data_IF_855139758750
#
_entry.id   IF_855139758750
#
_cell.length_a   1.000
_cell.length_b   1.000
_cell.length_c   1.000
_cell.angle_alpha   90.00
_cell.angle_beta   90.00
_cell.angle_gamma   90.00
#
_symmetry.space_group_name_H-M   'P 1'
#
loop_
_entity.id
_entity.type
_entity.pdbx_description
1 polymer ?
#
# COMPACT_ATOMS: atom_id res chain seq x y z
N UNK A 1 -65.88 30.09 -4.63
CA UNK A 1 -65.92 28.60 -4.43
C UNK A 1 -64.22 28.34 -4.86
N UNK A 2 -63.46 28.10 -3.99
CA UNK A 2 -62.25 28.00 -4.19
C UNK A 2 -61.27 26.88 -4.06
N UNK A 3 -61.22 26.01 -5.26
CA UNK A 3 -60.64 24.57 -5.11
C UNK A 3 -59.14 24.74 -6.39
N UNK A 4 -58.34 25.01 -5.43
CA UNK A 4 -57.04 24.22 -5.03
C UNK A 4 -56.12 23.27 -5.76
N UNK A 5 -54.90 23.54 -6.48
CA UNK A 5 -54.12 22.61 -7.68
C UNK A 5 -54.19 21.73 -6.40
N UNK A 6 -53.75 20.30 -7.06
CA UNK A 6 -52.55 19.59 -6.72
C UNK A 6 -51.75 19.14 -8.20
N UNK A 7 -50.58 19.56 -7.99
CA UNK A 7 -49.40 19.44 -8.76
C UNK A 7 -48.26 17.88 -7.75
N UNK A 8 -48.36 17.28 -8.90
CA UNK A 8 -47.87 15.43 -8.68
C UNK A 8 -46.39 15.87 -8.58
N UNK A 9 -45.43 16.01 -7.90
CA UNK A 9 -43.77 15.90 -7.76
C UNK A 9 -43.61 14.50 -7.92
N UNK A 10 -43.09 14.16 -8.77
CA UNK A 10 -42.49 12.91 -9.09
C UNK A 10 -40.80 12.82 -8.64
N UNK A 11 -40.91 12.33 -7.41
CA UNK A 11 -39.73 12.14 -6.18
C UNK A 11 -38.81 11.19 -6.86
N UNK A 12 -38.24 11.16 -7.92
CA UNK A 12 -37.18 10.26 -8.19
C UNK A 12 -36.31 9.98 -7.17
N UNK A 13 -36.20 8.65 -6.11
CA UNK A 13 -35.02 8.65 -5.12
C UNK A 13 -34.29 7.91 -6.07
N UNK A 14 -32.69 8.26 -6.17
CA UNK A 14 -32.12 7.47 -6.99
C UNK A 14 -31.14 6.97 -5.22
N UNK A 15 -31.18 5.62 -6.07
CA UNK A 15 -30.21 4.39 -4.95
C UNK A 15 -29.49 4.34 -5.14
N UNK A 16 -28.28 5.79 -4.28
CA UNK A 16 -26.56 5.86 -4.46
C UNK A 16 -26.38 4.05 -3.18
N UNK A 17 -25.75 3.91 -4.10
CA UNK A 17 -25.48 2.45 -3.56
C UNK A 17 -24.19 2.91 -2.74
N UNK A 18 -24.08 3.19 -1.75
CA UNK A 18 -22.83 4.16 -0.64
C UNK A 18 -22.16 2.14 -1.05
N UNK A 19 -20.65 2.46 -1.28
CA UNK A 19 -20.00 1.22 -0.71
C UNK A 19 -19.29 2.01 0.85
N UNK A 20 -20.08 0.81 1.90
CA UNK A 20 -19.53 0.66 3.04
C UNK A 20 -18.10 0.30 3.39
N UNK A 21 -17.33 1.00 3.66
CA UNK A 21 -15.76 1.27 3.71
C UNK A 21 -16.10 0.58 4.87
N UNK A 22 -16.17 -0.92 5.19
CA UNK A 22 -15.72 -1.49 6.69
C UNK A 22 -14.37 -1.11 7.57
N UNK A 23 -14.41 -0.28 8.18
CA UNK A 23 -13.17 0.52 9.30
C UNK A 23 -12.56 -0.37 9.66
N UNK A 24 -11.24 -1.04 9.47
CA UNK A 24 -10.62 -2.12 9.98
C UNK A 24 -10.01 -1.55 11.21
N UNK A 25 -11.11 -2.45 12.56
CA UNK A 25 -10.58 -1.58 13.89
C UNK A 25 -8.63 -1.81 14.40
N UNK A 26 -8.29 -0.81 13.65
CA UNK A 26 -6.78 -0.84 13.99
C UNK A 26 -6.43 0.82 13.65
N UNK A 27 -5.25 1.51 14.73
CA UNK A 27 -4.78 2.57 14.66
C UNK A 27 -3.94 2.88 13.55
N UNK A 28 -3.71 3.22 12.62
CA UNK A 28 -2.98 3.10 11.08
C UNK A 28 -2.44 4.73 11.63
N UNK A 29 -1.16 4.39 11.40
CA UNK A 29 -0.13 5.54 11.59
C UNK A 29 0.79 5.68 10.50
N UNK A 30 0.72 6.84 9.67
CA UNK A 30 1.19 7.13 8.12
C UNK A 30 2.28 7.57 8.68
N UNK A 31 3.67 7.06 7.55
CA UNK A 31 4.77 7.32 7.74
C UNK A 31 5.36 7.17 6.38
N UNK A 32 6.71 7.99 5.86
CA UNK A 32 7.46 8.26 4.48
C UNK A 32 8.66 8.07 4.89
N UNK A 33 9.51 7.31 3.77
CA UNK A 33 10.51 7.09 3.54
C UNK A 33 11.37 7.67 2.14
N UNK A 34 12.54 7.83 2.49
CA UNK A 34 13.30 7.97 0.98
C UNK A 34 14.73 7.37 1.22
N UNK A 35 15.32 6.76 0.62
CA UNK A 35 16.97 6.05 0.54
C UNK A 35 17.19 5.89 -0.95
N UNK A 36 18.81 6.31 -0.69
CA UNK A 36 19.18 5.58 -2.47
C UNK A 36 19.57 4.49 -2.10
N UNK A 37 18.93 3.28 -3.07
CA UNK A 37 19.80 1.81 -3.41
C UNK A 37 20.80 1.71 -3.60
N UNK A 38 21.19 0.98 -4.00
CA UNK A 38 22.45 0.50 -4.99
C UNK A 38 21.89 -0.44 -5.93
N UNK A 39 22.82 -0.35 -7.37
CA UNK A 39 23.47 1.17 -7.75
C UNK A 39 22.84 2.14 -8.12
N UNK A 40 22.40 3.02 -7.15
CA UNK A 40 21.77 3.80 -7.76
C UNK A 40 20.42 4.80 -7.95
N UNK A 41 19.26 3.65 -7.60
CA UNK A 41 18.38 3.62 -7.77
C UNK A 41 17.88 4.73 -6.27
N UNK A 42 16.78 5.56 -6.27
CA UNK A 42 15.87 6.54 -5.78
C UNK A 42 14.75 5.71 -5.26
N UNK A 43 14.87 5.05 -3.67
CA UNK A 43 13.48 4.07 -3.08
C UNK A 43 12.97 5.87 -2.57
N UNK A 44 11.01 6.21 -3.20
CA UNK A 44 10.25 6.87 -2.26
C UNK A 44 9.17 5.93 -2.01
N UNK A 45 8.97 6.08 -0.71
CA UNK A 45 8.05 4.94 -0.07
C UNK A 45 7.05 6.34 1.05
N UNK A 46 5.95 5.13 0.66
CA UNK A 46 4.82 6.21 1.84
C UNK A 46 3.85 4.99 1.96
N UNK A 47 3.60 4.82 3.30
CA UNK A 47 2.39 4.12 3.66
C UNK A 47 1.73 4.06 5.18
N UNK A 48 1.47 3.00 5.97
CA UNK A 48 1.21 3.27 7.45
C UNK A 48 1.48 1.87 7.99
N UNK A 49 1.93 2.36 9.37
CA UNK A 49 1.97 1.16 10.33
C UNK A 49 0.50 1.11 11.56
N UNK A 50 -0.09 0.06 10.84
CA UNK A 50 -1.50 -0.26 11.21
C UNK A 50 -1.33 -1.67 12.36
N UNK A 51 -1.21 -1.16 13.75
CA UNK A 51 -1.57 -1.70 14.82
C UNK A 51 -3.50 -2.35 15.33
N UNK A 52 -3.25 -3.97 15.31
CA UNK A 52 -4.76 -4.33 15.14
C UNK A 52 -4.55 -5.21 16.69
N UNK A 53 -6.24 -5.98 16.93
CA UNK A 53 -5.56 -6.96 17.90
C UNK A 53 -5.37 -7.96 17.70
N UNK A 54 -4.96 -8.36 16.36
CA UNK A 54 -4.52 -9.45 16.06
C UNK A 54 -3.21 -9.50 15.32
N UNK A 55 -2.85 -8.50 14.54
CA UNK A 55 -1.34 -8.49 13.94
C UNK A 55 -1.04 -6.91 14.34
N UNK A 56 0.22 -6.89 13.95
CA UNK A 56 0.97 -5.66 13.58
C UNK A 56 1.86 -5.78 12.37
N UNK A 57 1.39 -4.58 11.08
CA UNK A 57 1.49 -4.69 9.68
C UNK A 57 1.92 -3.26 9.09
N UNK A 58 2.65 -3.51 8.41
CA UNK A 58 2.61 -1.89 7.38
C UNK A 58 2.28 -2.65 6.60
N UNK A 59 1.97 -1.73 5.39
CA UNK A 59 1.47 -1.41 4.22
C UNK A 59 1.56 -0.17 3.52
N UNK A 60 2.66 -0.45 2.50
CA UNK A 60 3.30 0.71 1.92
C UNK A 60 3.69 0.95 0.59
N UNK A 61 3.74 1.58 -0.16
CA UNK A 61 4.16 1.64 -1.71
C UNK A 61 5.18 2.25 -1.57
N UNK A 62 5.99 2.04 -2.22
CA UNK A 62 7.84 2.70 -3.16
C UNK A 62 7.17 2.98 -4.29
N UNK A 63 8.07 4.21 -4.53
CA UNK A 63 7.70 4.38 -6.43
C UNK A 63 9.82 4.11 -6.06
N UNK A 64 10.08 3.56 -7.15
CA UNK A 64 11.37 3.34 -7.46
C UNK A 64 11.86 3.96 -8.96
N UNK A 65 13.05 4.99 -8.80
CA UNK A 65 13.30 5.95 -9.98
C UNK A 65 15.18 5.69 -10.15
N UNK A 66 15.66 6.19 -11.28
CA UNK A 66 16.78 6.38 -11.22
C UNK A 66 17.32 5.12 -11.94
N UNK A 67 18.33 4.64 -11.50
CA UNK A 67 19.02 3.21 -11.94
C UNK A 67 18.29 2.14 -11.76
N UNK A 68 17.56 1.75 -12.49
CA UNK A 68 16.67 0.47 -12.31
C UNK A 68 17.07 -0.78 -12.79
N UNK A 69 18.26 -0.72 -12.96
CA UNK A 69 18.81 -2.44 -13.85
C UNK A 69 18.65 -3.42 -12.87
N UNK A 70 18.41 -4.34 -12.91
CA UNK A 70 18.40 -5.62 -12.42
C UNK A 70 17.12 -5.63 -11.33
N UNK A 71 16.12 -4.93 -11.32
CA UNK A 71 14.95 -4.57 -10.98
C UNK A 71 14.16 -5.82 -12.03
N UNK A 72 12.99 -6.51 -11.22
CA UNK A 72 12.44 -7.75 -12.07
C UNK A 72 10.62 -7.33 -11.69
N UNK A 73 9.48 -7.41 -12.36
CA UNK A 73 8.26 -6.89 -12.19
C UNK A 73 8.23 -8.70 -11.65
N UNK A 74 7.22 -8.93 -10.66
CA UNK A 74 6.96 -10.23 -10.15
C UNK A 74 6.08 -9.98 -8.63
N UNK A 75 6.18 -10.62 -7.92
CA UNK A 75 5.62 -10.99 -6.49
C UNK A 75 6.38 -11.64 -5.57
N UNK A 76 7.01 -11.23 -4.62
CA UNK A 76 8.19 -11.88 -3.94
C UNK A 76 7.36 -11.88 -2.57
N UNK A 77 8.38 -13.08 -1.62
CA UNK A 77 7.61 -13.26 -0.67
C UNK A 77 9.14 -13.15 0.37
N UNK A 78 8.74 -13.24 1.78
CA UNK A 78 9.91 -14.19 3.00
C UNK A 78 9.02 -14.33 4.41
N UNK A 79 10.05 -15.26 4.76
CA UNK A 79 9.59 -14.83 6.22
C UNK A 79 11.14 -15.67 6.96
N UNK A 80 11.47 -15.22 8.26
CA UNK A 80 11.96 -13.07 8.01
C UNK A 80 12.81 -13.09 6.29
N UNK A 81 13.50 -14.18 5.79
CA UNK A 81 14.50 -14.19 4.68
C UNK A 81 13.76 -14.14 3.54
N UNK A 82 13.74 -13.28 2.31
CA UNK A 82 13.42 -14.13 1.02
C UNK A 82 13.96 -13.45 -0.01
N UNK A 83 13.89 -13.38 -0.97
CA UNK A 83 14.49 -13.56 -2.26
C UNK A 83 14.11 -12.12 -3.40
N UNK A 84 14.49 -10.85 -3.35
CA UNK A 84 14.28 -10.06 -3.95
C UNK A 84 15.34 -8.99 -4.93
N UNK A 85 15.22 -9.41 -6.51
CA UNK A 85 15.99 -8.81 -7.19
C UNK A 85 15.87 -6.85 -7.37
N UNK A 86 17.09 -5.95 -7.20
CA UNK A 86 18.51 -7.25 -7.51
C UNK A 86 19.30 -7.19 -5.93
N UNK A 87 18.46 -7.18 -5.00
CA UNK A 87 19.04 -7.36 -3.38
C UNK A 87 19.60 -8.54 -3.07
N UNK A 88 18.91 -9.56 -3.42
CA UNK A 88 19.07 -11.17 -3.20
C UNK A 88 18.39 -11.47 -2.04
N UNK A 89 18.94 -12.32 -1.31
CA UNK A 89 18.06 -13.15 0.14
C UNK A 89 18.46 -11.43 1.43
N UNK A 90 17.15 -11.38 1.72
CA UNK A 90 17.28 -10.19 2.48
C UNK A 90 16.09 -10.44 3.86
N UNK A 91 16.53 -9.69 4.27
CA UNK A 91 14.69 -9.25 5.76
C UNK A 91 13.96 -8.20 5.07
N UNK A 92 13.02 -8.00 5.47
CA UNK A 92 12.24 -6.37 5.06
C UNK A 92 12.60 -6.28 6.72
N UNK A 93 13.01 -4.38 6.60
CA UNK A 93 12.92 -3.81 7.68
C UNK A 93 11.89 -2.75 7.62
N UNK A 94 11.30 -2.22 9.01
CA UNK A 94 10.18 -1.38 9.14
C UNK A 94 10.51 0.07 8.47
N UNK A 95 10.03 0.86 7.72
CA UNK A 95 10.43 2.50 7.08
C UNK A 95 9.93 3.16 8.33
N UNK A 96 8.88 2.88 9.31
CA UNK A 96 8.22 3.22 10.40
C UNK A 96 9.26 2.86 11.49
N UNK A 97 9.81 2.35 11.77
CA UNK A 97 11.07 2.22 13.08
C UNK A 97 11.68 1.23 12.57
N UNK A 98 12.26 0.80 11.98
CA UNK A 98 13.49 -0.26 11.77
C UNK A 98 13.35 -1.97 12.51
N UNK A 99 11.82 -1.81 12.85
CA UNK A 99 11.91 -3.93 12.68
C UNK A 99 12.04 -4.52 11.77
N UNK A 100 12.26 -5.78 12.01
CA UNK A 100 12.36 -6.83 11.23
C UNK A 100 11.27 -7.08 11.19
N UNK A 101 10.29 -7.69 9.94
CA UNK A 101 9.27 -7.71 9.86
C UNK A 101 9.90 -9.86 10.07
N UNK A 102 8.94 -10.55 10.10
CA UNK A 102 8.42 -11.49 10.64
C UNK A 102 8.05 -12.46 9.43
N UNK A 103 7.10 -11.92 8.55
CA UNK A 103 7.09 -12.08 7.49
C UNK A 103 6.81 -10.87 6.51
N UNK A 104 7.21 -10.88 4.69
CA UNK A 104 6.47 -9.85 4.44
C UNK A 104 6.23 -10.16 2.80
N UNK A 105 5.77 -9.72 2.01
CA UNK A 105 5.43 -9.88 0.63
C UNK A 105 5.64 -8.65 -0.26
N UNK A 106 5.90 -8.47 -1.24
CA UNK A 106 6.53 -7.56 -2.16
C UNK A 106 5.62 -7.64 -3.38
N UNK A 107 4.81 -6.74 -4.41
CA UNK A 107 4.38 -6.56 -5.22
C UNK A 107 5.27 -5.47 -6.38
N UNK A 108 6.10 -6.09 -7.12
CA UNK A 108 7.08 -4.95 -8.23
C UNK A 108 6.01 -4.92 -9.08
N UNK A 109 6.19 -3.98 -9.94
CA UNK A 109 5.51 -3.52 -10.78
C UNK A 109 6.07 -2.54 -11.96
N UNK A 110 6.82 -2.86 -12.92
CA UNK A 110 7.18 -1.91 -14.20
C UNK A 110 6.36 -1.23 -14.35
N UNK A 111 6.84 -0.16 -14.63
CA UNK A 111 5.22 1.06 -14.71
C UNK A 111 5.23 1.64 -16.34
N UNK A 112 6.92 1.02 -17.02
CA UNK A 112 7.20 1.15 -18.58
C UNK A 112 7.74 2.57 -18.84
N UNK A 113 8.17 3.35 -18.09
CA UNK A 113 8.30 4.58 -18.35
C UNK A 113 10.07 4.97 -17.37
N UNK A 114 10.97 3.44 -17.25
CA UNK A 114 11.68 3.64 -16.31
C UNK A 114 11.75 3.46 -14.97
N UNK A 115 10.59 3.54 -14.41
CA UNK A 115 10.42 3.66 -12.72
C UNK A 115 9.74 2.22 -12.89
N UNK A 116 9.85 1.86 -11.56
CA UNK A 116 8.98 0.33 -10.86
C UNK A 116 8.19 1.26 -9.74
N UNK A 117 7.18 0.16 -9.16
CA UNK A 117 5.85 0.61 -8.25
C UNK A 117 6.26 -0.48 -7.43
N UNK A 118 6.67 -0.77 -5.93
CA UNK A 118 6.25 -1.73 -5.26
C UNK A 118 5.45 -1.70 -4.12
N UNK A 119 4.18 -2.59 -4.10
CA UNK A 119 3.54 -2.87 -2.99
C UNK A 119 3.73 -3.89 -2.13
N UNK A 120 4.10 -3.47 -0.45
CA UNK A 120 4.24 -3.84 0.33
C UNK A 120 3.74 -4.06 1.20
N UNK A 121 3.63 -5.38 1.90
CA UNK A 121 3.07 -5.56 3.00
C UNK A 121 3.87 -6.62 3.97
N UNK A 122 4.06 -6.18 5.30
CA UNK A 122 4.81 -6.72 5.94
C UNK A 122 4.23 -7.24 7.59
N UNK A 123 4.37 -7.67 7.79
CA UNK A 123 4.12 -8.36 9.24
C UNK A 123 4.78 -8.15 10.62
N UNK A 124 4.48 -8.16 11.81
CA UNK A 124 5.46 -8.47 12.91
C UNK A 124 4.92 -9.08 14.07
N UNK A 125 5.80 -9.75 14.90
CA UNK A 125 5.43 -9.98 16.12
C UNK A 125 5.72 -9.36 17.48
#
# INVERSE_FOLDING_TARGET
MKRLLCIVAVVVAALGTGAVATASQGAATPFKATYNGTPGATWTCAGAHVVNRVSVKDSERCVISGDTTGYVAGTYSGSPLGFLPPYGISDWISDYDGTIASSWMITVTDNGDGTFTLDIVAYYS
#
